data_IF_612212547232
#
_entry.id   IF_612212547232
#
_cell.length_a   1.000
_cell.length_b   1.000
_cell.length_c   1.000
_cell.angle_alpha   90.00
_cell.angle_beta   90.00
_cell.angle_gamma   90.00
#
_symmetry.space_group_name_H-M   'P 1'
#
loop_
_entity.id
_entity.type
_entity.pdbx_description
1 polymer ?
#
# COMPACT_ATOMS: atom_id res chain seq x y z
N UNK A 1 -19.77 31.43 10.59
CA UNK A 1 -18.66 31.16 10.33
C UNK A 1 -18.36 30.73 11.97
N UNK A 2 -18.16 29.67 11.83
CA UNK A 2 -17.74 28.69 13.54
C UNK A 2 -16.59 28.36 13.37
N UNK A 3 -15.75 29.79 14.10
CA UNK A 3 -14.30 29.37 14.82
C UNK A 3 -13.97 28.03 15.14
N UNK A 4 -13.64 26.61 14.62
CA UNK A 4 -13.47 25.33 15.09
C UNK A 4 -11.91 25.99 15.73
N UNK A 5 -12.49 25.86 17.35
CA UNK A 5 -11.37 26.04 18.45
C UNK A 5 -9.75 25.06 18.03
N UNK A 6 -9.28 26.27 18.13
CA UNK A 6 -7.44 25.12 17.89
C UNK A 6 -7.05 24.52 18.92
N UNK A 7 -7.37 23.42 19.27
CA UNK A 7 -7.41 22.35 20.58
C UNK A 7 -6.11 22.48 20.45
N UNK A 8 -5.22 22.77 21.15
CA UNK A 8 -3.59 22.61 21.40
C UNK A 8 -3.43 21.49 20.13
N UNK A 9 -2.68 21.64 19.33
CA UNK A 9 -2.27 20.91 17.80
C UNK A 9 -0.79 19.85 18.22
N UNK A 10 -0.70 19.92 19.33
CA UNK A 10 0.84 19.91 20.27
C UNK A 10 0.50 18.98 21.32
N UNK A 11 -0.79 18.17 21.31
CA UNK A 11 -0.34 16.97 22.49
C UNK A 11 0.41 16.10 21.92
N UNK A 12 1.26 15.05 23.15
CA UNK A 12 1.55 13.84 22.82
C UNK A 12 0.60 12.80 21.79
N UNK A 13 -0.58 12.90 21.99
CA UNK A 13 -1.02 12.06 20.59
C UNK A 13 -0.96 12.28 19.39
N UNK A 14 -0.09 13.97 19.08
CA UNK A 14 0.36 14.10 17.54
C UNK A 14 1.38 13.86 17.04
N UNK A 15 2.05 13.39 18.45
CA UNK A 15 3.82 12.92 17.76
C UNK A 15 3.21 11.13 17.44
N UNK A 16 2.31 10.30 17.98
CA UNK A 16 2.03 9.23 18.01
C UNK A 16 1.18 8.98 16.43
N UNK A 17 0.85 10.03 16.07
CA UNK A 17 0.15 10.40 14.44
C UNK A 17 1.18 10.49 13.46
N UNK A 18 2.37 11.33 14.20
CA UNK A 18 3.56 11.58 12.92
C UNK A 18 4.61 10.57 13.11
N UNK A 19 4.55 9.76 14.25
CA UNK A 19 5.65 8.42 13.76
C UNK A 19 4.71 7.32 13.07
N UNK A 20 3.82 7.27 13.41
CA UNK A 20 2.42 6.41 12.51
C UNK A 20 2.91 6.52 10.67
N UNK A 21 2.73 7.84 10.83
CA UNK A 21 2.83 8.54 9.43
C UNK A 21 4.32 8.05 8.39
N UNK A 22 5.25 8.45 9.49
CA UNK A 22 6.79 8.32 9.14
C UNK A 22 6.68 6.83 9.05
N UNK A 23 6.56 5.97 9.86
CA UNK A 23 6.52 4.21 9.25
C UNK A 23 5.74 3.75 8.28
N UNK A 24 4.67 4.47 8.05
CA UNK A 24 3.94 4.47 6.67
C UNK A 24 4.76 4.64 5.79
N UNK A 25 5.12 5.84 5.58
CA UNK A 25 6.09 5.85 4.27
C UNK A 25 7.66 5.37 4.21
N UNK A 26 7.62 5.32 5.13
CA UNK A 26 9.15 4.57 5.42
C UNK A 26 8.87 2.92 4.75
N UNK A 27 7.93 2.19 5.32
CA UNK A 27 7.73 1.19 4.65
C UNK A 27 7.70 1.35 3.24
N UNK A 28 6.30 2.41 2.58
CA UNK A 28 6.37 2.44 1.55
C UNK A 28 7.38 3.00 0.12
N UNK A 29 8.73 3.66 1.05
CA UNK A 29 9.37 4.16 0.03
C UNK A 29 10.42 3.00 0.19
N UNK A 30 10.30 1.64 1.35
CA UNK A 30 11.43 0.56 1.48
C UNK A 30 10.74 -0.31 0.18
N UNK A 31 9.38 -0.62 0.19
CA UNK A 31 9.17 -1.36 -0.66
C UNK A 31 9.04 -0.83 -2.19
N UNK A 32 9.19 0.61 -2.50
CA UNK A 32 9.54 1.18 -4.18
C UNK A 32 11.10 0.52 -4.35
N UNK A 33 12.17 0.69 -3.08
CA UNK A 33 13.01 0.54 -3.69
C UNK A 33 13.51 -1.37 -3.45
N UNK A 34 13.12 -2.05 -3.12
CA UNK A 34 12.57 -3.36 -2.92
C UNK A 34 12.14 -3.96 -4.11
N UNK A 35 11.26 -3.01 -4.88
CA UNK A 35 10.57 -3.65 -6.39
C UNK A 35 11.60 -4.43 -7.40
N UNK A 36 13.04 -2.99 -7.13
CA UNK A 36 13.70 -3.97 -8.09
C UNK A 36 14.42 -5.46 -8.08
N UNK A 37 14.51 -5.51 -6.86
CA UNK A 37 15.27 -6.59 -6.38
C UNK A 37 13.97 -7.56 -6.28
N UNK A 38 13.05 -7.91 -5.96
CA UNK A 38 11.97 -8.49 -6.20
C UNK A 38 11.42 -9.18 -7.61
N UNK A 39 11.82 -7.95 -8.55
CA UNK A 39 11.66 -8.30 -10.23
C UNK A 39 12.78 -9.26 -10.48
N UNK A 40 13.87 -8.57 -10.10
CA UNK A 40 14.73 -10.19 -10.41
C UNK A 40 14.18 -11.16 -9.72
N UNK A 41 14.23 -11.53 -8.52
CA UNK A 41 13.80 -12.72 -8.07
C UNK A 41 12.61 -13.00 -8.48
N UNK A 42 11.60 -12.44 -9.53
CA UNK A 42 10.26 -12.99 -9.92
C UNK A 42 10.82 -14.05 -11.24
N UNK A 43 11.82 -12.93 -11.55
CA UNK A 43 12.51 -13.65 -13.48
C UNK A 43 12.84 -14.93 -12.73
N UNK A 44 13.87 -15.33 -11.99
CA UNK A 44 14.72 -16.61 -11.50
C UNK A 44 13.37 -17.51 -11.13
N UNK A 45 13.08 -17.11 -10.08
CA UNK A 45 11.67 -18.05 -9.15
C UNK A 45 11.11 -18.42 -9.88
N UNK A 46 10.24 -17.85 -11.21
CA UNK A 46 9.54 -18.44 -12.29
C UNK A 46 9.75 -18.50 -13.43
N UNK A 47 10.92 -18.15 -13.67
CA UNK A 47 11.27 -18.50 -15.98
C UNK A 47 10.50 -17.94 -16.53
N UNK A 48 9.96 -16.67 -15.97
CA UNK A 48 9.45 -15.97 -17.32
C UNK A 48 10.01 -14.59 -17.63
N UNK A 49 9.33 -13.94 -18.88
CA UNK A 49 9.99 -12.75 -19.89
C UNK A 49 10.19 -11.68 -18.73
N UNK A 50 10.38 -10.95 -19.07
CA UNK A 50 10.84 -9.89 -18.50
C UNK A 50 9.12 -9.05 -18.41
N UNK A 51 8.67 -8.82 -19.50
CA UNK A 51 7.20 -7.72 -19.38
C UNK A 51 6.26 -9.07 -18.68
N UNK A 52 6.48 -9.78 -18.88
CA UNK A 52 5.50 -10.49 -17.37
C UNK A 52 6.26 -10.67 -15.98
N UNK A 53 7.15 -10.72 -15.64
CA UNK A 53 7.63 -10.15 -14.49
C UNK A 53 6.95 -8.83 -14.01
N UNK A 54 7.21 -7.56 -14.92
CA UNK A 54 6.85 -6.35 -14.42
C UNK A 54 5.58 -6.14 -14.25
N UNK A 55 4.71 -6.83 -14.62
CA UNK A 55 3.54 -6.85 -14.57
C UNK A 55 2.78 -6.40 -13.49
N UNK A 56 2.77 -7.20 -12.10
CA UNK A 56 2.51 -7.30 -10.96
C UNK A 56 2.92 -5.43 -10.65
N UNK A 57 4.18 -5.44 -10.74
CA UNK A 57 4.91 -4.43 -10.03
C UNK A 57 4.04 -2.99 -10.80
N UNK A 58 3.68 -2.87 -11.93
CA UNK A 58 3.36 -1.93 -13.03
C UNK A 58 1.20 -1.81 -12.33
N UNK A 59 0.54 -3.24 -12.12
CA UNK A 59 -0.30 -2.86 -11.50
C UNK A 59 -0.57 -1.79 -10.49
N UNK A 60 0.16 -2.42 -9.70
CA UNK A 60 0.40 -1.78 -8.50
C UNK A 60 0.25 -0.26 -8.46
N UNK A 61 1.34 -0.12 -9.25
CA UNK A 61 1.53 1.00 -9.08
C UNK A 61 0.54 2.19 -9.38
N UNK A 62 0.03 1.36 -11.16
CA UNK A 62 -1.59 2.03 -11.29
C UNK A 62 -2.71 2.24 -10.63
N UNK A 63 -2.95 1.20 -9.64
CA UNK A 63 -3.68 0.92 -8.73
C UNK A 63 -3.47 1.90 -7.42
N UNK A 64 -2.58 2.29 -7.03
CA UNK A 64 -2.07 3.14 -5.99
C UNK A 64 -2.47 5.18 -6.27
N UNK A 65 -1.89 5.08 -7.62
CA UNK A 65 -2.33 6.04 -8.25
C UNK A 65 -3.82 6.46 -8.77
N UNK A 66 -4.37 5.22 -9.03
CA UNK A 66 -6.00 5.60 -9.04
C UNK A 66 -6.80 5.81 -7.92
N UNK A 67 -6.33 5.04 -6.42
CA UNK A 67 -6.90 4.70 -5.15
C UNK A 67 -7.54 6.11 -4.76
N UNK A 68 -6.80 7.24 -5.14
CA UNK A 68 -6.99 8.55 -4.60
C UNK A 68 -8.38 9.25 -4.18
N UNK A 69 -9.38 9.04 -5.26
CA UNK A 69 -10.98 9.45 -5.03
C UNK A 69 -11.40 8.02 -3.95
N UNK A 70 -10.77 7.28 -4.53
CA UNK A 70 -11.65 5.70 -3.20
C UNK A 70 -11.36 6.57 -1.82
N UNK A 71 -9.96 6.64 -1.93
CA UNK A 71 -9.78 6.70 -0.13
C UNK A 71 -9.98 8.02 0.40
N UNK A 72 -10.44 9.25 -0.57
CA UNK A 72 -11.23 10.18 0.07
C UNK A 72 -12.42 10.11 -0.35
N UNK A 73 -13.07 9.41 -0.31
CA UNK A 73 -14.49 8.50 -0.51
C UNK A 73 -14.75 8.52 0.90
N UNK A 74 -14.17 7.05 1.40
CA UNK A 74 -14.44 6.22 2.49
C UNK A 74 -13.63 6.90 3.41
N UNK A 75 -12.12 7.90 3.37
CA UNK A 75 -12.27 8.72 4.15
C UNK A 75 -13.34 9.90 4.83
N UNK A 76 -14.16 10.42 3.84
CA UNK A 76 -14.85 10.96 4.41
C UNK A 76 -16.24 10.46 5.40
N UNK A 77 -16.33 9.15 4.69
CA UNK A 77 -17.49 8.34 5.09
C UNK A 77 -17.22 7.54 6.50
N UNK A 78 -15.78 6.97 6.53
CA UNK A 78 -15.76 6.04 7.46
C UNK A 78 -14.51 6.54 8.91
N UNK A 79 -13.77 8.02 8.10
CA UNK A 79 -12.85 8.37 8.78
C UNK A 79 -11.62 7.75 8.80
N UNK A 80 -10.23 8.93 8.70
CA UNK A 80 -8.92 8.27 8.17
C UNK A 80 -8.50 7.39 8.95
N UNK A 81 -8.71 7.40 10.26
CA UNK A 81 -8.52 5.82 10.82
C UNK A 81 -8.77 4.96 10.36
N UNK A 82 -10.04 4.32 10.29
CA UNK A 82 -10.96 3.39 10.03
C UNK A 82 -10.09 2.99 8.26
N UNK A 83 -10.07 4.29 7.50
CA UNK A 83 -9.49 3.79 6.24
C UNK A 83 -8.40 2.98 6.08
N UNK A 84 -7.22 3.71 7.06
CA UNK A 84 -5.68 3.57 7.20
C UNK A 84 -5.77 2.26 7.35
N UNK A 85 -6.62 1.98 8.26
CA UNK A 85 -6.51 0.17 9.21
C UNK A 85 -6.54 -0.92 8.11
N UNK A 86 -7.88 -0.09 7.33
CA UNK A 86 -8.07 -1.03 6.40
C UNK A 86 -7.41 -1.81 4.98
N UNK A 87 -7.18 -0.46 4.91
CA UNK A 87 -5.76 -0.19 3.52
C UNK A 87 -4.62 -1.63 4.27
N UNK A 88 -3.48 -1.08 5.40
CA UNK A 88 -3.05 -1.82 5.90
C UNK A 88 -3.14 -3.50 5.94
N UNK A 89 -4.47 -3.69 6.45
CA UNK A 89 -4.19 -5.12 6.88
C UNK A 89 -5.23 -5.90 5.18
N UNK A 90 -5.61 -5.29 4.35
CA UNK A 90 -5.50 -6.08 3.11
C UNK A 90 -4.28 -5.71 2.24
N UNK A 91 -3.26 -4.63 2.37
CA UNK A 91 -2.20 -4.75 2.23
C UNK A 91 -1.07 -5.95 2.69
N UNK A 92 -1.54 -6.10 3.96
CA UNK A 92 -0.95 -7.32 4.82
C UNK A 92 -1.72 -9.25 4.01
N UNK A 93 -3.05 -8.97 4.01
CA UNK A 93 -3.69 -10.32 3.52
C UNK A 93 -2.83 -10.22 2.15
N UNK A 94 -2.78 -9.58 1.06
CA UNK A 94 -2.60 -9.61 -0.43
C UNK A 94 -0.80 -10.13 -0.23
N UNK A 95 -0.26 -9.53 0.33
CA UNK A 95 1.25 -9.70 0.58
C UNK A 95 1.64 -11.43 1.33
N UNK A 96 0.70 -11.58 2.13
CA UNK A 96 0.65 -13.49 2.96
C UNK A 96 0.07 -14.25 1.64
N UNK A 97 -0.64 -13.83 1.17
CA UNK A 97 -1.14 -14.74 -0.23
C UNK A 97 -0.34 -14.71 -1.38
N UNK A 98 0.20 -14.06 -1.64
CA UNK A 98 1.72 -14.40 -2.40
C UNK A 98 2.47 -15.20 -2.11
N UNK A 99 2.55 -15.91 -0.96
CA UNK A 99 3.18 -16.95 -0.82
C UNK A 99 2.51 -18.16 -1.19
N UNK A 100 1.56 -17.99 -1.33
CA UNK A 100 0.61 -19.66 -1.79
C UNK A 100 0.72 -19.25 -3.63
N UNK A 101 0.94 -18.18 -4.27
CA UNK A 101 0.87 -18.32 -5.31
C UNK A 101 1.88 -19.26 -6.35
N UNK A 102 1.58 -19.88 -7.37
CA UNK A 102 1.91 -20.79 -8.23
C UNK A 102 2.49 -19.90 -9.23
N UNK A 103 1.96 -19.10 -9.90
CA UNK A 103 2.30 -18.35 -10.96
C UNK A 103 2.51 -16.57 -10.91
N UNK A 104 3.17 -16.00 -11.88
CA UNK A 104 2.91 -14.41 -11.77
C UNK A 104 1.49 -14.07 -11.60
N UNK A 105 0.67 -14.42 -12.43
CA UNK A 105 -0.71 -13.84 -12.51
C UNK A 105 -1.42 -13.98 -10.75
N UNK A 106 -0.73 -14.83 -10.63
CA UNK A 106 -1.52 -14.90 -9.00
C UNK A 106 -1.09 -13.68 -8.12
N UNK A 107 0.69 -13.46 -8.52
CA UNK A 107 1.25 -12.38 -7.60
C UNK A 107 0.45 -11.00 -8.20
N UNK A 108 0.07 -11.01 -9.53
CA UNK A 108 -0.59 -9.70 -10.05
C UNK A 108 -1.51 -9.39 -9.47
N UNK A 109 -2.68 -10.72 -8.85
CA UNK A 109 -3.61 -10.82 -8.34
C UNK A 109 -3.42 -10.50 -6.66
N UNK A 110 -3.04 -10.95 -6.03
CA UNK A 110 -2.65 -10.51 -4.69
C UNK A 110 -2.00 -9.44 -4.30
N UNK A 111 -1.01 -9.20 -5.32
CA UNK A 111 -0.09 -8.31 -4.94
C UNK A 111 -0.57 -6.73 -5.58
N UNK A 112 -1.12 -6.98 -6.80
CA UNK A 112 -1.74 -5.99 -7.76
C UNK A 112 -2.80 -5.30 -7.24
N UNK A 113 -3.72 -6.28 -7.27
CA UNK A 113 -4.97 -5.84 -6.95
C UNK A 113 -5.26 -6.01 -6.05
N UNK A 114 -4.77 -6.10 -5.06
CA UNK A 114 -5.60 -6.28 -3.45
C UNK A 114 -4.61 -5.45 -2.80
N UNK A 115 -4.52 -4.31 -3.07
CA UNK A 115 -3.17 -3.33 -1.96
C UNK A 115 -3.43 -2.24 -3.17
#
# INVERSE_FOLDING_TARGET
MVLKRVARVDQGYAWMVAISCFMINFIMAGLARAAGVLYVAVIELYGVSREAATTPFSIRFSVRNMSGPVVGILGNRFGIRATVMMGGILAGIGGILCVLSPNVFWITVFWGGVH
#
